data_IF_292725318560
#
_entry.id   IF_292725318560
#
_cell.length_a   1.000
_cell.length_b   1.000
_cell.length_c   1.000
_cell.angle_alpha   90.00
_cell.angle_beta   90.00
_cell.angle_gamma   90.00
#
_symmetry.space_group_name_H-M   'P 1'
#
loop_
_entity.id
_entity.type
_entity.pdbx_description
1 polymer ?
#
# COMPACT_ATOMS: atom_id res chain seq x y z
N UNK A 1 -16.19 -14.97 8.78
CA UNK A 1 -15.23 -13.85 9.92
C UNK A 1 -14.02 -13.48 8.58
N UNK A 2 -14.03 -12.15 8.71
CA UNK A 2 -13.36 -11.83 7.89
C UNK A 2 -11.86 -11.29 8.26
N UNK A 3 -10.93 -11.35 7.21
CA UNK A 3 -9.71 -10.76 8.05
C UNK A 3 -9.56 -9.62 9.02
N UNK A 4 -10.39 -8.90 8.49
CA UNK A 4 -10.36 -7.21 9.09
C UNK A 4 -11.38 -8.36 10.86
N UNK A 5 -12.22 -8.88 11.06
CA UNK A 5 -13.01 -9.01 12.12
C UNK A 5 -12.04 -10.60 12.57
N UNK A 6 -10.89 -11.32 12.37
CA UNK A 6 -10.04 -11.81 13.12
C UNK A 6 -8.79 -10.95 13.67
N UNK A 7 -8.63 -9.90 12.85
CA UNK A 7 -7.41 -8.75 13.71
C UNK A 7 -8.35 -8.17 14.57
N UNK A 8 -9.38 -7.89 14.79
CA UNK A 8 -9.71 -7.36 15.75
C UNK A 8 -10.18 -7.97 16.76
N UNK A 9 -10.46 -9.54 16.59
CA UNK A 9 -10.99 -10.14 17.95
C UNK A 9 -9.34 -10.29 18.41
N UNK A 10 -8.30 -10.51 17.54
CA UNK A 10 -6.51 -10.72 18.27
C UNK A 10 -6.63 -9.62 18.78
N UNK A 11 -6.71 -8.64 18.64
CA UNK A 11 -6.04 -7.30 19.48
C UNK A 11 -6.76 -6.85 20.50
N UNK A 12 -8.11 -7.39 20.48
CA UNK A 12 -8.89 -7.56 22.09
C UNK A 12 -8.61 -8.50 22.78
N UNK A 13 -7.95 -9.46 21.87
CA UNK A 13 -7.67 -10.92 22.99
C UNK A 13 -5.83 -10.55 23.54
N UNK A 14 -5.27 -10.04 23.02
CA UNK A 14 -3.95 -9.63 23.10
C UNK A 14 -4.36 -8.78 24.36
N UNK A 15 -4.73 -7.66 24.15
CA UNK A 15 -4.60 -5.85 25.83
C UNK A 15 -5.16 -7.02 26.88
N UNK A 16 -5.60 -8.27 26.63
CA UNK A 16 -6.40 -8.85 27.86
C UNK A 16 -5.42 -10.28 28.45
N UNK A 17 -4.68 -10.55 27.85
CA UNK A 17 -3.83 -11.81 27.97
C UNK A 17 -2.88 -11.57 29.11
N UNK A 18 -2.89 -12.46 30.21
CA UNK A 18 -2.09 -12.53 31.06
C UNK A 18 -0.94 -13.84 31.06
N UNK A 19 -1.31 -14.34 30.05
CA UNK A 19 -0.64 -15.64 29.71
C UNK A 19 1.04 -15.34 29.05
N UNK A 20 2.17 -15.85 29.62
CA UNK A 20 3.37 -16.01 28.91
C UNK A 20 3.66 -16.28 28.08
N UNK A 21 4.32 -15.77 27.46
CA UNK A 21 4.43 -16.14 26.13
C UNK A 21 3.35 -15.91 24.92
N UNK A 22 1.93 -15.44 25.68
CA UNK A 22 0.95 -15.24 24.75
C UNK A 22 0.65 -14.20 23.84
N UNK A 23 1.28 -13.59 24.19
CA UNK A 23 1.43 -11.85 23.88
C UNK A 23 2.30 -12.07 22.65
N UNK A 24 3.51 -12.54 22.16
CA UNK A 24 4.27 -13.19 21.10
C UNK A 24 3.58 -13.75 20.22
N UNK A 25 2.44 -14.52 20.42
CA UNK A 25 1.90 -15.59 19.31
C UNK A 25 0.87 -14.66 18.56
N UNK A 26 0.24 -13.73 19.79
CA UNK A 26 -0.78 -12.59 18.90
C UNK A 26 -0.16 -12.02 18.23
N UNK A 27 1.37 -11.09 18.61
CA UNK A 27 2.33 -10.24 17.74
C UNK A 27 2.05 -10.94 16.11
N UNK A 28 3.11 -12.56 16.22
CA UNK A 28 3.18 -12.88 15.24
C UNK A 28 1.77 -13.21 14.08
N UNK A 29 0.64 -13.67 14.75
CA UNK A 29 -0.74 -13.62 14.03
C UNK A 29 -0.97 -12.76 13.29
N UNK A 30 -1.04 -11.43 14.18
CA UNK A 30 -1.68 -10.20 14.04
C UNK A 30 -0.51 -9.33 12.22
N UNK A 31 0.70 -9.83 12.52
CA UNK A 31 1.52 -9.36 11.89
C UNK A 31 1.35 -10.36 10.01
N UNK A 32 0.77 -11.42 10.16
CA UNK A 32 -0.03 -11.94 9.26
C UNK A 32 -1.01 -11.77 8.20
N UNK A 33 -1.64 -11.43 9.78
CA UNK A 33 -3.48 -11.35 9.21
C UNK A 33 -3.18 -9.55 8.62
N UNK A 34 -2.49 -8.88 9.19
CA UNK A 34 -2.39 -7.65 8.37
C UNK A 34 -1.63 -7.67 7.29
N UNK A 35 -0.92 -8.10 7.08
CA UNK A 35 -0.58 -8.57 5.94
C UNK A 35 -1.22 -9.42 5.22
N UNK A 36 -2.26 -10.30 5.24
CA UNK A 36 -3.23 -10.51 4.34
C UNK A 36 -4.07 -9.76 4.27
N UNK A 37 -4.50 -8.89 5.24
CA UNK A 37 -5.52 -7.59 5.43
C UNK A 37 -5.24 -6.66 3.90
N UNK A 38 -3.77 -6.59 4.20
CA UNK A 38 -2.97 -5.19 3.16
C UNK A 38 -2.68 -5.46 1.49
N UNK A 39 -2.78 -7.08 1.70
CA UNK A 39 -3.12 -7.58 -0.04
C UNK A 39 -4.73 -7.83 -0.17
N UNK A 40 -5.39 -8.12 0.45
CA UNK A 40 -6.64 -7.75 0.41
C UNK A 40 -7.62 -6.88 -0.75
N UNK A 41 -7.21 -6.21 0.60
CA UNK A 41 -7.40 -4.40 -0.19
C UNK A 41 -6.35 -3.13 0.52
N UNK A 42 -5.14 -3.14 -0.92
CA UNK A 42 -4.55 -2.27 -0.27
C UNK A 42 -4.88 -0.76 -0.45
N UNK A 43 -4.62 -0.31 0.74
CA UNK A 43 -4.37 1.21 0.84
C UNK A 43 -3.88 2.23 0.09
N UNK A 44 -4.35 2.84 -0.86
CA UNK A 44 -3.14 3.76 -1.47
C UNK A 44 -2.32 4.36 -1.02
N UNK A 45 -1.25 4.16 -1.23
CA UNK A 45 0.05 5.00 -0.91
C UNK A 45 -0.26 6.61 -0.47
N UNK A 46 0.44 6.66 0.79
CA UNK A 46 0.83 8.34 0.48
C UNK A 46 1.93 8.49 0.08
N UNK A 47 1.90 10.18 -0.15
CA UNK A 47 3.45 10.80 -1.25
C UNK A 47 4.38 10.35 -0.17
N UNK A 48 4.57 10.37 1.55
CA UNK A 48 6.06 10.04 1.88
C UNK A 48 5.97 8.40 1.77
N UNK A 49 5.11 7.66 1.74
CA UNK A 49 5.56 6.13 1.74
C UNK A 49 5.75 5.80 0.20
N UNK A 50 5.43 6.36 -0.69
CA UNK A 50 6.33 6.87 -2.37
C UNK A 50 7.19 7.34 -2.24
N UNK A 51 7.90 7.97 -1.89
CA UNK A 51 9.08 8.46 -1.50
C UNK A 51 9.65 7.37 -0.61
N UNK A 52 9.91 6.87 -0.47
CA UNK A 52 10.41 5.92 0.72
C UNK A 52 10.54 4.46 -0.23
N UNK A 53 9.72 4.14 -1.10
CA UNK A 53 9.97 3.36 -2.37
C UNK A 53 10.88 3.91 -3.38
N UNK A 54 11.94 4.42 -3.40
CA UNK A 54 12.87 4.77 -4.51
C UNK A 54 13.35 4.09 -5.20
N UNK A 55 12.97 3.14 -6.70
CA UNK A 55 13.77 2.15 -6.92
C UNK A 55 12.79 1.12 -7.15
N UNK A 56 11.69 1.05 -6.16
CA UNK A 56 10.66 -0.13 -6.37
C UNK A 56 9.54 0.17 -7.45
N UNK A 57 8.77 -0.60 -7.52
CA UNK A 57 7.31 -0.88 -8.51
C UNK A 57 6.78 -0.44 -7.76
N UNK A 58 5.54 -0.05 -8.28
CA UNK A 58 4.50 0.50 -7.57
C UNK A 58 2.66 0.08 -8.77
N UNK A 59 1.50 0.23 -8.29
CA UNK A 59 0.38 -0.41 -9.15
C UNK A 59 0.03 1.17 -9.60
N UNK A 60 -0.12 1.67 -10.10
CA UNK A 60 -0.51 3.13 -10.49
C UNK A 60 -2.45 2.78 -10.84
N UNK A 61 -3.00 3.75 -10.46
CA UNK A 61 -4.63 3.67 -11.26
C UNK A 61 -4.65 5.06 -11.25
N UNK A 62 -5.64 5.51 -12.70
CA UNK A 62 -5.60 6.81 -13.25
C UNK A 62 -7.36 6.58 -13.36
N UNK A 63 -7.74 7.52 -12.68
CA UNK A 63 -9.75 7.29 -12.24
C UNK A 63 -10.27 7.75 -13.67
N UNK A 64 -9.49 8.77 -14.68
CA UNK A 64 -10.31 8.91 -15.97
C UNK A 64 -9.50 8.29 -17.37
N UNK A 65 -8.61 7.14 -17.15
CA UNK A 65 -7.68 6.48 -17.55
C UNK A 65 -7.50 5.37 -17.69
N UNK A 66 -8.83 4.27 -17.70
CA UNK A 66 -8.93 3.15 -16.82
C UNK A 66 -7.44 2.10 -17.64
N UNK A 67 -7.28 2.66 -18.99
CA UNK A 67 -6.06 1.79 -19.89
C UNK A 67 -5.07 1.90 -19.26
N UNK A 68 -4.76 2.71 -18.77
CA UNK A 68 -3.47 3.27 -18.66
C UNK A 68 -2.95 3.02 -17.14
N UNK A 69 -3.96 2.05 -15.96
CA UNK A 69 -3.59 1.60 -14.94
C UNK A 69 -2.33 -0.06 -15.11
N UNK A 70 -1.35 0.38 -14.20
CA UNK A 70 -0.59 -0.96 -14.48
C UNK A 70 1.26 -0.54 -13.40
N UNK A 71 2.47 -1.10 -13.58
CA UNK A 71 3.11 -1.04 -12.90
C UNK A 71 4.02 0.05 -13.16
N UNK A 72 4.45 1.07 -12.47
CA UNK A 72 5.46 2.01 -12.32
C UNK A 72 6.42 1.84 -11.27
N UNK A 73 7.72 2.18 -12.03
CA UNK A 73 8.74 2.42 -11.16
C UNK A 73 9.08 3.82 -10.64
N UNK A 74 9.31 3.42 -9.61
CA UNK A 74 9.22 4.76 -8.78
C UNK A 74 10.38 5.39 -8.60
N UNK A 75 10.71 6.84 -8.76
CA UNK A 75 11.72 7.96 -8.73
C UNK A 75 11.82 9.11 -8.07
N UNK A 76 12.43 9.17 -6.89
CA UNK A 76 12.84 10.37 -6.38
C UNK A 76 13.27 11.19 -7.75
N UNK A 77 12.82 12.62 -7.15
CA UNK A 77 13.44 13.63 -8.49
C UNK A 77 13.53 14.56 -7.75
N UNK A 78 15.29 15.08 -7.07
CA UNK A 78 15.46 16.13 -5.89
C UNK A 78 15.35 17.22 -6.94
N UNK A 79 15.53 17.64 -8.41
CA UNK A 79 15.13 19.01 -9.32
C UNK A 79 13.53 19.53 -9.15
N UNK A 80 12.93 18.94 -9.30
CA UNK A 80 11.24 18.70 -9.05
C UNK A 80 10.73 18.81 -7.11
N UNK A 81 11.50 18.15 -6.45
CA UNK A 81 11.35 18.01 -5.24
C UNK A 81 9.97 16.99 -5.00
N UNK A 82 10.01 16.05 -6.34
CA UNK A 82 8.59 15.27 -6.20
C UNK A 82 9.03 13.54 -6.60
N UNK A 83 7.86 12.74 -6.58
CA UNK A 83 8.04 11.40 -6.99
C UNK A 83 7.85 11.49 -8.52
N UNK A 84 8.28 10.98 -9.11
CA UNK A 84 8.21 10.51 -10.13
C UNK A 84 7.73 8.74 -10.57
N UNK A 85 7.39 8.70 -11.45
CA UNK A 85 6.27 7.15 -11.72
C UNK A 85 7.07 7.32 -13.35
N UNK A 86 7.99 5.89 -13.38
CA UNK A 86 8.01 5.76 -14.86
C UNK A 86 7.36 3.95 -15.22
N UNK A 87 7.19 4.60 -16.59
CA UNK A 87 6.08 3.51 -17.25
C UNK A 87 7.37 2.43 -18.54
N UNK A 88 6.92 1.55 -18.59
CA UNK A 88 7.61 0.58 -19.71
C UNK A 88 7.60 1.21 -20.88
N UNK A 89 6.56 2.48 -21.14
CA UNK A 89 6.85 2.93 -22.89
C UNK A 89 7.87 4.38 -22.45
N UNK A 90 8.54 4.08 -21.32
CA UNK A 90 9.44 5.40 -21.46
C UNK A 90 7.84 7.11 -20.70
N UNK A 91 7.09 6.66 -20.61
CA UNK A 91 6.53 7.95 -20.50
C UNK A 91 6.77 8.17 -19.20
N UNK A 92 6.60 9.62 -18.18
CA UNK A 92 6.75 9.54 -16.60
C UNK A 92 5.41 10.38 -16.39
N UNK A 93 5.47 10.32 -15.04
CA UNK A 93 3.99 11.20 -14.19
C UNK A 93 4.98 11.35 -12.66
N UNK A 94 4.96 12.63 -12.33
CA UNK A 94 4.81 13.15 -11.46
C UNK A 94 3.43 13.53 -10.13
N UNK A 95 3.89 13.10 -9.12
CA UNK A 95 2.90 13.46 -8.11
C UNK A 95 2.42 14.87 -7.60
N UNK A 96 2.48 16.11 -8.01
CA UNK A 96 2.39 17.18 -8.67
C UNK A 96 1.02 17.62 -8.86
N UNK A 97 0.66 16.77 -9.36
CA UNK A 97 -0.56 16.81 -10.07
C UNK A 97 -1.24 15.86 -10.10
N UNK A 98 -2.55 16.07 -9.36
CA UNK A 98 -3.41 15.20 -9.09
C UNK A 98 -3.27 14.45 -8.06
N UNK A 99 -2.49 13.93 -7.34
CA UNK A 99 -2.13 12.50 -6.83
C UNK A 99 -2.93 12.79 -5.51
N UNK A 100 -3.68 11.15 -5.44
CA UNK A 100 -4.60 11.19 -3.97
C UNK A 100 -5.95 11.52 -4.88
N UNK A 101 -5.90 12.62 -5.53
CA UNK A 101 -7.13 13.05 -5.95
C UNK A 101 -7.94 12.45 -7.69
N UNK A 102 -7.16 12.50 -8.47
CA UNK A 102 -7.02 11.98 -9.80
C UNK A 102 -6.64 10.84 -9.81
N UNK A 103 -5.93 10.09 -9.18
CA UNK A 103 -4.83 9.17 -9.61
C UNK A 103 -4.06 8.88 -8.24
N UNK A 104 -3.79 7.23 -8.03
CA UNK A 104 -3.66 6.80 -6.27
C UNK A 104 -2.79 5.75 -6.88
N UNK A 105 -1.89 5.33 -5.88
CA UNK A 105 -0.80 4.14 -6.24
C UNK A 105 -0.97 3.36 -5.10
N UNK A 106 -0.70 1.56 -5.29
CA UNK A 106 -0.99 0.50 -3.98
C UNK A 106 0.27 0.52 -4.77
N UNK A 107 0.92 -0.40 -3.53
CA UNK A 107 2.01 -1.54 -3.38
C UNK A 107 2.19 -2.68 -3.95
N UNK A 108 0.84 -2.83 -4.49
CA UNK A 108 0.06 -4.55 -5.31
C UNK A 108 -0.94 -4.12 -5.61
N UNK A 109 -1.70 -4.31 -7.07
CA UNK A 109 -2.21 -4.65 -7.74
C UNK A 109 -3.96 -4.66 -6.71
N UNK A 110 -4.59 -3.66 -6.44
CA UNK A 110 -6.00 -4.20 -5.73
C UNK A 110 -6.70 -5.61 -6.60
N UNK A 111 -7.02 -6.34 -5.87
CA UNK A 111 -7.97 -7.29 -5.74
C UNK A 111 -9.31 -6.10 -6.32
N UNK A 112 -10.15 -6.76 -7.86
CA UNK A 112 -11.65 -6.02 -7.91
C UNK A 112 -12.33 -7.11 -7.09
N UNK A 113 -13.46 -6.24 -6.40
CA UNK A 113 -14.07 -6.85 -5.83
C UNK A 113 -15.32 -7.56 -6.83
#
# INVERSE_FOLDING_TARGET
MTTSEAIKWFEHRKSGSTIPGARMVFDMALEVLREKAARENPEPLTLEELRQMDGEPVWAEFDKKPNWKGYRLVKWDDQINAVRLWDNLGAWYDTRNGYGGTWRTYREKPKEE
#
